data_IF_989476294943
#
_entry.id   IF_989476294943
#
_cell.length_a   1.000
_cell.length_b   1.000
_cell.length_c   1.000
_cell.angle_alpha   90.00
_cell.angle_beta   90.00
_cell.angle_gamma   90.00
#
_symmetry.space_group_name_H-M   'P 1'
#
loop_
_entity.id
_entity.type
_entity.pdbx_description
1 polymer ?
#
# COMPACT_ATOMS: atom_id res chain seq x y z
N UNK A 1 6.61 -1.96 18.32
CA UNK A 1 5.92 -2.56 17.53
C UNK A 1 5.81 -2.59 16.35
N UNK A 2 5.77 -3.96 15.26
CA UNK A 2 5.83 -4.17 14.26
C UNK A 2 4.34 -4.10 13.38
N UNK A 3 4.32 -2.84 12.66
CA UNK A 3 2.95 -2.85 11.92
C UNK A 3 3.79 -2.63 10.26
N UNK A 4 2.96 -3.68 9.85
CA UNK A 4 3.68 -3.59 8.72
C UNK A 4 2.17 -2.69 7.79
N UNK A 5 2.99 -2.55 6.31
CA UNK A 5 2.15 -1.48 5.34
C UNK A 5 0.68 -1.98 5.03
N UNK A 6 0.31 -3.26 5.60
CA UNK A 6 -0.98 -4.07 5.43
C UNK A 6 -1.67 -3.50 6.43
N UNK A 7 -1.19 -3.09 7.47
CA UNK A 7 -2.21 -2.68 8.63
C UNK A 7 -2.78 -1.27 8.34
N UNK A 8 -2.11 -0.31 7.67
CA UNK A 8 -2.56 0.99 7.44
C UNK A 8 -3.71 0.87 5.74
N UNK A 9 -4.10 -0.20 5.42
CA UNK A 9 -5.40 -0.31 4.90
C UNK A 9 -4.85 0.14 3.34
N UNK A 10 -3.43 -0.10 2.54
CA UNK A 10 -3.12 0.01 1.78
C UNK A 10 -3.52 -0.74 0.50
N UNK A 11 -3.75 -2.42 0.79
CA UNK A 11 -3.81 -3.60 0.25
C UNK A 11 -5.37 -3.68 0.04
N UNK A 12 -6.41 -3.41 1.56
CA UNK A 12 -7.46 -3.27 1.02
C UNK A 12 -8.21 -2.38 0.18
N UNK A 13 -7.54 -0.93 -0.10
CA UNK A 13 -7.93 -0.31 -0.81
C UNK A 13 -7.21 -0.76 -2.35
N UNK A 14 -6.48 -1.24 -2.42
CA UNK A 14 -5.69 -1.68 -3.93
C UNK A 14 -6.78 -2.47 -4.44
N UNK A 15 -7.34 -3.47 -3.56
CA UNK A 15 -8.23 -4.35 -3.75
C UNK A 15 -9.23 -3.87 -3.96
N UNK A 16 -10.32 -3.00 -3.53
CA UNK A 16 -10.84 -1.79 -3.68
C UNK A 16 -11.02 -1.35 -5.26
N UNK A 17 -9.92 -0.44 -5.65
CA UNK A 17 -9.62 -0.01 -6.52
C UNK A 17 -9.40 -0.79 -7.73
N UNK A 18 -9.11 -2.26 -7.68
CA UNK A 18 -8.91 -3.22 -8.48
C UNK A 18 -10.75 -4.16 -8.71
N UNK A 19 -11.04 -3.96 -8.00
CA UNK A 19 -12.76 -4.48 -8.28
C UNK A 19 -13.08 -3.81 -8.83
N UNK A 20 -13.49 -2.13 -8.74
CA UNK A 20 -13.92 -1.17 -9.27
C UNK A 20 -13.27 -1.08 -10.51
N UNK A 21 -12.24 -1.12 -11.27
CA UNK A 21 -11.85 -1.85 -12.79
C UNK A 21 -12.00 -2.82 -13.29
N UNK A 22 -11.98 -3.92 -12.53
CA UNK A 22 -12.53 -5.31 -13.01
C UNK A 22 -13.88 -5.37 -14.03
N UNK A 23 -14.86 -4.61 -12.54
CA UNK A 23 -16.71 -4.75 -13.05
C UNK A 23 -16.32 -3.19 -13.70
N UNK A 24 -15.84 -2.40 -13.81
CA UNK A 24 -15.79 -1.02 -14.55
C UNK A 24 -15.81 -1.00 -16.16
N UNK A 25 -14.18 -1.68 -16.17
CA UNK A 25 -13.70 -1.87 -17.79
C UNK A 25 -14.74 -3.14 -18.46
N UNK A 26 -15.06 -4.20 -17.59
CA UNK A 26 -15.66 -5.08 -18.23
C UNK A 26 -17.08 -4.45 -19.18
N UNK A 27 -18.01 -3.94 -18.02
CA UNK A 27 -19.10 -3.35 -18.58
C UNK A 27 -18.96 -2.47 -19.99
N UNK A 28 -17.43 -1.53 -19.93
CA UNK A 28 -17.41 -0.83 -20.73
C UNK A 28 -16.47 -1.13 -22.12
N UNK A 29 -15.95 -2.03 -22.01
CA UNK A 29 -14.35 -2.59 -22.93
C UNK A 29 -14.34 -3.83 -23.07
N UNK A 30 -15.05 -4.82 -22.36
CA UNK A 30 -15.47 -6.34 -22.43
C UNK A 30 -13.67 -7.33 -22.23
N UNK A 31 -13.09 -6.20 -21.72
CA UNK A 31 -11.51 -7.36 -21.12
C UNK A 31 -10.67 -5.96 -20.52
N UNK A 32 -10.24 -6.68 -19.44
CA UNK A 32 -9.42 -6.00 -18.76
C UNK A 32 -8.03 -6.22 -18.76
N UNK A 33 -7.39 -5.41 -19.05
CA UNK A 33 -5.98 -5.51 -19.11
C UNK A 33 -4.96 -5.23 -18.28
N UNK A 34 -4.04 -6.39 -17.83
CA UNK A 34 -3.35 -6.84 -16.92
C UNK A 34 -2.85 -5.25 -16.49
N UNK A 35 -2.34 -4.24 -17.46
CA UNK A 35 -1.76 -2.96 -17.08
C UNK A 35 -3.13 -2.45 -16.42
N UNK A 36 -4.02 -2.54 -17.02
CA UNK A 36 -5.15 -1.63 -16.09
C UNK A 36 -5.47 -2.02 -14.69
N UNK A 37 -4.99 -3.41 -14.48
CA UNK A 37 -5.36 -3.53 -13.12
C UNK A 37 -4.45 -3.52 -11.95
N UNK A 38 -3.09 -3.03 -12.78
CA UNK A 38 -1.42 -3.06 -12.12
C UNK A 38 -1.99 -1.37 -11.44
N UNK A 39 -2.02 -0.65 -12.75
CA UNK A 39 -2.53 1.02 -12.55
C UNK A 39 -3.33 1.00 -11.37
N UNK A 40 -4.90 0.73 -11.11
CA UNK A 40 -5.86 1.01 -10.67
C UNK A 40 -5.19 0.43 -8.85
N UNK A 41 -4.39 -1.05 -8.57
CA UNK A 41 -4.15 -1.30 -7.68
C UNK A 41 -3.19 -0.20 -7.36
N UNK A 42 -2.20 0.59 -7.62
CA UNK A 42 -1.20 1.51 -7.32
C UNK A 42 -1.63 2.56 -7.32
N UNK A 43 -3.09 2.89 -7.89
CA UNK A 43 -3.89 4.43 -7.60
C UNK A 43 -4.65 4.21 -6.48
N UNK A 44 -5.21 3.31 -6.36
CA UNK A 44 -6.13 2.93 -5.11
C UNK A 44 -4.79 2.74 -3.42
N UNK A 45 -3.77 2.21 -3.32
CA UNK A 45 -3.29 2.30 -2.77
C UNK A 45 -2.46 3.54 -2.61
N UNK A 46 -2.26 4.80 -3.25
CA UNK A 46 -1.78 5.90 -2.89
C UNK A 46 -2.88 6.92 -2.73
N UNK A 47 -4.35 6.72 -2.65
CA UNK A 47 -5.01 7.05 -2.86
C UNK A 47 -5.31 6.86 -1.09
N UNK A 48 -5.30 6.01 -0.51
CA UNK A 48 -5.27 5.69 0.91
C UNK A 48 -4.35 6.15 1.57
N UNK A 49 -3.00 6.13 1.41
CA UNK A 49 -2.05 7.06 1.87
C UNK A 49 -2.57 8.45 1.73
N UNK A 50 -2.72 9.17 0.80
CA UNK A 50 -3.22 10.33 0.66
C UNK A 50 -4.08 10.71 2.01
N UNK A 51 -5.12 9.43 2.16
CA UNK A 51 -6.18 9.52 2.86
C UNK A 51 -5.08 9.71 4.84
N UNK A 52 -4.80 8.66 4.61
CA UNK A 52 -3.90 9.00 6.15
C UNK A 52 -2.88 9.97 6.67
N UNK A 53 -2.49 10.55 5.33
CA UNK A 53 -0.99 11.16 5.56
C UNK A 53 -2.55 12.89 5.96
N UNK A 54 -3.24 13.26 5.22
CA UNK A 54 -4.25 14.00 5.64
C UNK A 54 -4.56 14.25 7.48
N UNK A 55 -5.06 13.02 7.39
CA UNK A 55 -5.49 12.72 9.07
C UNK A 55 -4.04 12.42 9.60
N UNK A 56 -2.67 12.15 9.28
CA UNK A 56 -1.91 12.30 10.15
C UNK A 56 -1.38 13.54 10.53
N UNK A 57 -1.66 14.59 9.97
CA UNK A 57 -1.17 16.16 10.12
C UNK A 57 -2.32 16.53 11.31
N UNK A 58 -3.42 15.91 11.37
CA UNK A 58 -4.36 16.07 12.62
C UNK A 58 -4.23 15.10 14.16
N UNK A 59 -3.61 14.17 14.03
CA UNK A 59 -3.55 13.08 14.55
C UNK A 59 -1.97 13.55 15.44
N UNK A 60 -1.85 13.83 16.63
CA UNK A 60 -0.23 13.49 17.71
C UNK A 60 -0.43 12.15 18.15
N UNK A 61 -0.78 10.82 17.64
CA UNK A 61 -0.51 9.77 18.51
C UNK A 61 -0.46 8.88 17.24
N UNK A 62 0.80 7.61 17.32
CA UNK A 62 1.07 6.87 16.46
C UNK A 62 0.12 5.50 16.46
N UNK A 63 -0.19 5.06 17.90
CA UNK A 63 -1.63 4.51 17.56
C UNK A 63 -2.64 4.87 17.17
N UNK A 64 -3.15 6.19 17.40
CA UNK A 64 -4.49 6.73 16.74
C UNK A 64 -3.94 6.58 15.26
N UNK A 65 -3.24 6.77 14.71
CA UNK A 65 -2.97 6.52 13.22
C UNK A 65 -2.82 5.22 12.65
N UNK A 66 -2.13 4.43 13.55
CA UNK A 66 -2.73 2.80 13.13
C UNK A 66 -4.49 2.57 13.22
N UNK A 67 -5.11 2.62 14.11
CA UNK A 67 -6.25 2.43 14.11
C UNK A 67 -7.48 3.55 12.81
N UNK A 68 -6.97 4.35 12.88
CA UNK A 68 -7.27 4.99 11.58
C UNK A 68 -7.13 4.30 10.10
N UNK A 69 -5.96 3.80 9.96
CA UNK A 69 -5.12 3.24 8.58
C UNK A 69 -6.13 1.69 8.86
N UNK A 70 -6.40 0.95 9.68
CA UNK A 70 -7.34 0.27 10.29
C UNK A 70 -8.73 0.41 9.53
N UNK A 71 -9.35 1.49 9.63
CA UNK A 71 -11.03 1.84 9.82
C UNK A 71 -10.87 2.00 8.06
N UNK A 72 -9.92 2.74 7.19
CA UNK A 72 -9.78 3.01 6.24
C UNK A 72 -9.94 1.63 5.55
N UNK A 73 -9.29 0.62 6.07
CA UNK A 73 -8.78 -0.96 5.12
C UNK A 73 -10.51 -1.22 5.66
N UNK A 74 -11.24 -1.39 6.66
CA UNK A 74 -12.26 -2.11 6.73
C UNK A 74 -13.68 -1.22 6.17
N UNK A 75 -13.42 0.18 5.46
CA UNK A 75 -14.15 0.83 4.78
C UNK A 75 -14.35 0.39 3.50
N UNK A 76 -12.61 0.00 2.81
CA UNK A 76 -12.72 -0.10 1.89
C UNK A 76 -13.04 -1.68 1.34
N UNK A 77 -13.04 -2.42 2.64
CA UNK A 77 -13.00 -4.08 2.73
C UNK A 77 -14.86 -3.82 2.30
N UNK A 78 -15.48 -3.59 2.99
CA UNK A 78 -16.89 -3.61 2.66
C UNK A 78 -17.34 -2.54 1.35
N UNK A 79 -16.88 -1.82 1.24
CA UNK A 79 -17.34 -1.02 -0.33
C UNK A 79 -16.67 -1.93 -1.28
N UNK A 80 -15.88 -3.02 -1.16
CA UNK A 80 -15.23 -4.30 -1.95
C UNK A 80 -16.56 -4.92 -2.25
N UNK A 81 -16.88 -5.54 -1.57
CA UNK A 81 -17.60 -6.88 -0.49
C UNK A 81 -19.10 -6.33 -1.15
N UNK A 82 -19.72 -4.96 -1.14
CA UNK A 82 -20.85 -4.20 -1.72
C UNK A 82 -21.06 -4.44 -3.11
N UNK A 83 -19.97 -3.80 -3.92
CA UNK A 83 -19.68 -3.91 -5.26
C UNK A 83 -18.93 -5.18 -5.94
N UNK A 84 -18.54 -5.90 -5.62
CA UNK A 84 -18.38 -7.68 -5.61
C UNK A 84 -20.41 -8.42 -5.67
N UNK A 85 -21.23 -8.54 -4.89
CA UNK A 85 -22.22 -8.70 -5.31
C UNK A 85 -23.44 -8.70 -6.15
N UNK A 86 -22.63 -7.23 -7.07
CA UNK A 86 -23.42 -6.95 -8.50
C UNK A 86 -22.04 -7.09 -9.23
N UNK A 87 -21.40 -8.10 -9.10
CA UNK A 87 -20.53 -8.66 -10.12
C UNK A 87 -20.95 -9.71 -11.08
N UNK A 88 -20.25 -10.80 -12.36
CA UNK A 88 -20.43 -11.59 -12.22
C UNK A 88 -19.65 -12.87 -12.04
N UNK A 89 -20.19 -14.04 -11.54
CA UNK A 89 -19.08 -15.31 -11.08
C UNK A 89 -17.85 -14.90 -11.64
N UNK A 90 -17.82 -14.97 -12.86
CA UNK A 90 -16.36 -14.97 -13.50
C UNK A 90 -15.69 -13.76 -13.05
N UNK A 91 -15.81 -12.46 -12.85
CA UNK A 91 -15.11 -11.45 -12.22
C UNK A 91 -14.98 -11.79 -10.98
N UNK A 92 -15.32 -12.27 -9.82
CA UNK A 92 -15.48 -12.59 -8.01
C UNK A 92 -14.30 -13.33 -8.30
N UNK A 93 -14.47 -14.86 -9.39
CA UNK A 93 -13.06 -15.66 -8.86
C UNK A 93 -12.30 -15.03 -9.56
N UNK A 94 -12.04 -14.07 -10.62
CA UNK A 94 -10.46 -13.59 -10.95
C UNK A 94 -9.94 -12.51 -10.22
N UNK A 95 -10.96 -11.85 -9.25
CA UNK A 95 -10.96 -10.45 -8.18
C UNK A 95 -10.29 -11.61 -6.64
N UNK A 96 -11.29 -12.82 -7.06
CA UNK A 96 -10.39 -13.84 -5.99
C UNK A 96 -8.98 -14.28 -5.69
N UNK A 97 -8.37 -14.75 -6.93
CA UNK A 97 -7.40 -15.07 -7.38
C UNK A 97 -6.33 -14.25 -7.46
N UNK A 98 -6.99 -12.78 -7.82
CA UNK A 98 -5.84 -11.41 -7.72
C UNK A 98 -5.56 -11.74 -5.98
N UNK A 99 -6.07 -11.28 -5.39
CA UNK A 99 -6.22 -10.81 -3.59
C UNK A 99 -5.36 -12.42 -2.89
N UNK A 100 -5.32 -13.05 -3.91
CA UNK A 100 -4.23 -14.22 -2.76
C UNK A 100 -2.93 -14.21 -3.34
N UNK A 101 -2.81 -13.32 -4.16
CA UNK A 101 -1.06 -12.64 -5.01
C UNK A 101 -0.90 -13.78 -4.92
N UNK A 102 0.22 -13.72 -6.14
CA UNK A 102 1.13 -14.63 -7.31
C UNK A 102 2.17 -13.70 -7.77
N UNK A 103 3.64 -14.45 -7.83
CA UNK A 103 4.81 -13.76 -8.58
C UNK A 103 4.88 -14.57 -10.53
N UNK A 104 3.48 -15.42 -10.42
CA UNK A 104 3.25 -16.22 -11.27
C UNK A 104 3.12 -15.79 -12.84
N UNK A 105 2.24 -14.52 -12.41
CA UNK A 105 1.97 -13.61 -13.95
C UNK A 105 2.94 -12.71 -14.34
N UNK A 106 3.99 -12.60 -13.27
CA UNK A 106 4.84 -11.35 -13.76
C UNK A 106 5.26 -11.50 -15.31
N UNK A 107 5.44 -10.37 -15.84
CA UNK A 107 6.40 -10.16 -17.12
C UNK A 107 7.86 -9.60 -16.89
N UNK A 108 9.00 -9.67 -17.84
CA UNK A 108 10.14 -9.36 -17.80
C UNK A 108 10.17 -7.56 -17.44
N UNK A 109 8.85 -6.57 -18.77
CA UNK A 109 8.85 -5.35 -18.09
C UNK A 109 8.40 -5.28 -16.57
N UNK A 110 7.38 -5.87 -16.34
CA UNK A 110 6.79 -5.44 -14.93
C UNK A 110 7.76 -5.98 -13.74
N UNK A 111 8.63 -6.43 -14.00
CA UNK A 111 9.12 -6.94 -12.99
C UNK A 111 10.81 -5.99 -13.43
N UNK A 112 11.01 -5.30 -14.18
CA UNK A 112 12.30 -3.72 -14.26
C UNK A 112 11.64 -3.13 -14.05
N UNK A 113 9.90 -2.47 -14.31
CA UNK A 113 9.48 -1.43 -13.51
C UNK A 113 9.23 -1.34 -11.75
N UNK A 114 9.15 -2.37 -11.54
CA UNK A 114 9.01 -2.72 -9.85
C UNK A 114 10.42 -2.62 -9.52
N UNK A 115 11.32 -3.30 -10.20
CA UNK A 115 12.86 -3.14 -9.75
C UNK A 115 13.15 -1.93 -9.54
N UNK A 116 12.96 -0.97 -10.95
CA UNK A 116 13.26 0.27 -10.76
C UNK A 116 13.10 1.09 -9.32
N UNK A 117 11.54 0.87 -9.47
CA UNK A 117 10.77 1.40 -8.51
C UNK A 117 11.45 1.50 -7.03
N UNK A 118 11.51 0.06 -6.80
CA UNK A 118 12.25 -0.39 -5.63
C UNK A 118 13.59 0.26 -5.21
N UNK A 119 14.37 0.11 -6.56
CA UNK A 119 15.81 0.66 -6.55
C UNK A 119 15.36 2.24 -5.78
N UNK A 120 14.94 3.40 -6.92
CA UNK A 120 14.92 4.28 -6.49
C UNK A 120 14.32 4.90 -4.74
N UNK A 121 13.51 3.52 -4.46
CA UNK A 121 12.75 4.21 -3.04
C UNK A 121 14.00 3.23 -2.27
N UNK A 122 14.52 2.65 -2.55
CA UNK A 122 15.51 2.02 -1.18
C UNK A 122 16.44 2.82 -1.25
N UNK A 123 16.96 3.50 -2.39
CA UNK A 123 18.03 4.68 -2.56
C UNK A 123 17.28 5.78 -1.42
N UNK A 124 16.86 6.57 -1.77
CA UNK A 124 15.75 7.16 -0.93
C UNK A 124 15.82 7.24 0.83
N UNK A 125 15.25 5.60 1.41
CA UNK A 125 15.23 5.42 2.53
C UNK A 125 16.87 5.63 3.22
N UNK A 126 17.99 4.63 1.89
CA UNK A 126 19.25 5.20 2.58
C UNK A 126 19.50 6.10 2.87
N UNK A 127 19.95 7.55 2.36
CA UNK A 127 19.92 8.92 2.88
C UNK A 127 18.86 8.90 3.81
N UNK A 128 17.90 8.31 4.17
CA UNK A 128 17.20 8.99 5.47
C UNK A 128 17.89 8.05 6.42
N UNK A 129 19.17 7.16 6.29
CA UNK A 129 19.54 6.41 7.54
C UNK A 129 19.84 7.17 8.64
N UNK A 130 20.39 8.53 8.79
CA UNK A 130 20.65 9.27 9.92
C UNK A 130 19.63 9.85 10.64
N UNK A 131 18.59 10.74 10.24
CA UNK A 131 17.10 10.65 10.28
C UNK A 131 16.82 9.95 10.99
N UNK A 132 16.52 8.33 10.76
CA UNK A 132 16.26 7.28 11.39
C UNK A 132 16.80 6.83 12.66
N UNK A 133 17.97 6.51 12.58
CA UNK A 133 18.78 6.12 14.04
C UNK A 133 18.79 7.47 14.68
N UNK A 134 18.64 8.13 14.69
CA UNK A 134 18.21 9.60 15.64
C UNK A 134 16.82 9.48 16.18
N UNK A 135 16.19 9.17 15.55
CA UNK A 135 14.56 8.76 16.02
C UNK A 135 14.50 7.65 16.47
N UNK A 136 15.09 6.32 16.62
CA UNK A 136 15.39 5.13 17.50
C UNK A 136 15.75 5.62 19.00
N UNK A 137 16.10 6.51 19.23
CA UNK A 137 16.62 7.11 20.64
C UNK A 137 15.91 8.32 21.11
N UNK A 138 14.86 8.19 20.46
CA UNK A 138 13.64 9.12 20.43
C UNK A 138 13.49 10.39 20.19
N UNK A 139 12.31 11.01 20.01
CA UNK A 139 11.34 11.88 19.27
C UNK A 139 12.03 13.61 19.77
N UNK A 140 12.66 13.51 20.97
CA UNK A 140 13.11 14.89 21.73
C UNK A 140 14.53 14.90 21.25
N UNK A 141 14.99 13.48 21.68
CA UNK A 141 16.30 13.18 20.41
C UNK A 141 16.40 13.87 19.31
N UNK A 142 15.79 13.07 18.43
CA UNK A 142 16.01 13.41 17.01
C UNK A 142 15.48 15.02 16.80
N UNK A 143 14.95 16.02 17.45
CA UNK A 143 14.77 17.05 17.24
C UNK A 143 15.75 18.17 17.92
N UNK A 144 16.74 17.74 18.59
CA UNK A 144 17.29 18.84 19.50
C UNK A 144 18.53 18.18 18.31
N UNK A 145 18.79 17.44 17.33
CA UNK A 145 20.05 16.87 16.52
C UNK A 145 19.15 18.00 15.35
N UNK A 146 18.34 18.55 15.15
CA UNK A 146 17.98 19.55 13.73
C UNK A 146 17.12 18.25 13.14
N UNK A 147 16.53 17.44 13.53
CA UNK A 147 15.31 16.69 12.62
C UNK A 147 14.04 17.14 12.77
N UNK A 148 13.68 17.45 11.71
CA UNK A 148 12.10 17.82 11.86
C UNK A 148 11.22 17.03 11.61
N UNK A 149 10.66 16.23 12.57
CA UNK A 149 9.76 15.30 12.86
C UNK A 149 8.29 15.17 12.14
N UNK A 150 8.10 16.11 11.63
CA UNK A 150 6.75 16.47 10.83
C UNK A 150 7.48 16.13 9.68
N UNK A 151 8.06 16.52 8.82
CA UNK A 151 8.46 16.01 7.80
C UNK A 151 9.04 15.00 7.39
N UNK A 152 9.98 14.19 8.40
CA UNK A 152 10.75 12.86 8.68
C UNK A 152 9.47 11.98 8.41
N UNK A 153 8.61 12.07 9.36
CA UNK A 153 7.56 11.23 9.60
C UNK A 153 6.52 11.31 8.17
N UNK A 154 6.41 12.18 7.46
CA UNK A 154 5.70 12.39 6.37
C UNK A 154 6.27 11.30 5.24
N UNK A 155 7.71 11.48 4.84
CA UNK A 155 8.40 10.81 3.92
C UNK A 155 8.77 9.78 4.19
N UNK A 156 8.76 8.61 5.97
CA UNK A 156 8.70 7.43 5.94
C UNK A 156 7.82 7.08 5.48
N UNK A 157 6.18 7.34 5.70
CA UNK A 157 4.70 6.58 5.45
C UNK A 157 4.67 6.79 3.76
N UNK A 158 5.37 8.04 3.27
CA UNK A 158 5.37 7.89 1.76
C UNK A 158 6.14 6.49 1.04
N UNK A 159 7.56 7.06 1.31
CA UNK A 159 8.12 5.87 1.14
C UNK A 159 7.87 4.44 0.86
N UNK A 160 7.43 4.30 2.49
CA UNK A 160 7.25 2.81 2.14
C UNK A 160 5.74 2.57 1.67
N UNK A 161 4.95 3.20 1.68
CA UNK A 161 3.60 3.10 1.14
C UNK A 161 3.59 3.02 -0.65
N UNK A 162 4.97 3.92 -1.11
CA UNK A 162 5.37 3.43 -2.39
C UNK A 162 5.86 1.66 -3.00
N UNK A 163 6.45 1.45 -1.82
CA UNK A 163 6.95 0.09 -1.93
C UNK A 163 5.80 -1.04 -1.40
N UNK A 164 5.06 -0.87 -0.60
CA UNK A 164 3.99 -1.27 -0.70
C UNK A 164 3.22 -1.92 -1.72
N UNK A 165 3.22 -0.75 -2.20
CA UNK A 165 1.68 -0.58 -3.52
C UNK A 165 2.78 -0.87 -4.74
N UNK A 166 3.90 -0.53 -4.75
CA UNK A 166 4.52 -1.65 -6.10
C UNK A 166 4.54 -2.93 -5.60
N UNK A 167 4.24 -3.15 -4.70
CA UNK A 167 4.36 -5.00 -4.59
C UNK A 167 3.06 -5.38 -4.46
N UNK A 168 2.33 -5.12 -4.01
CA UNK A 168 0.69 -5.33 -3.90
C UNK A 168 -0.08 -4.75 -5.43
N UNK A 169 0.58 -3.80 -6.00
CA UNK A 169 -0.26 -3.61 -7.61
C UNK A 169 0.51 -4.79 -8.36
N UNK A 170 1.74 -5.20 -8.64
CA UNK A 170 2.50 -6.43 -9.30
C UNK A 170 2.07 -7.73 -8.66
N UNK A 171 2.30 -8.32 -7.71
CA UNK A 171 2.17 -9.60 -6.69
C UNK A 171 0.67 -9.93 -5.90
N UNK A 172 -0.06 -8.64 -6.31
CA UNK A 172 -1.42 -8.57 -5.38
C UNK A 172 -0.83 -8.30 -3.73
N UNK A 173 -1.73 -8.51 -2.87
CA UNK A 173 -1.80 -8.23 -1.68
C UNK A 173 -0.89 -9.46 -0.96
N UNK A 174 0.15 -9.52 -0.51
CA UNK A 174 1.04 -10.43 -0.02
C UNK A 174 0.51 -9.68 1.59
N UNK A 175 -0.38 -10.64 2.31
CA UNK A 175 -0.08 -10.55 3.90
C UNK A 175 1.14 -11.23 4.95
N UNK A 176 1.02 -10.86 5.93
CA UNK A 176 1.89 -11.49 6.84
C UNK A 176 3.86 -11.38 6.49
N UNK A 177 3.93 -11.25 5.40
CA UNK A 177 5.54 -11.26 5.05
C UNK A 177 6.14 -9.93 5.73
N UNK A 178 5.39 -8.67 6.09
CA UNK A 178 5.94 -7.87 6.68
C UNK A 178 6.64 -8.03 8.13
N UNK A 179 5.47 -9.06 9.06
CA UNK A 179 5.72 -9.53 10.07
C UNK A 179 6.71 -10.50 10.58
N UNK A 180 6.58 -11.76 9.17
CA UNK A 180 7.22 -12.91 9.21
C UNK A 180 8.80 -12.85 8.88
N UNK A 181 8.92 -11.98 7.89
CA UNK A 181 10.77 -11.81 8.17
C UNK A 181 11.66 -11.48 9.05
N UNK A 182 10.64 -9.97 9.68
CA UNK A 182 11.67 -9.97 11.12
C UNK A 182 11.80 -10.38 11.92
N UNK A 183 11.57 -12.00 12.23
CA UNK A 183 11.22 -13.15 13.02
C UNK A 183 12.02 -14.75 12.48
N UNK A 184 12.68 -14.62 10.97
CA UNK A 184 13.58 -15.51 10.66
C UNK A 184 14.58 -15.15 10.74
#
# INVERSE_FOLDING_TARGET
PVAGPFVLGISSSAKMAVAFAMIGCMKWFGSVSSFAMIAAAFVGSLVSVGFILLFSRRIRGMSTLLVAGIMVGYICTAITDFVVTFAADSEIVNLHNWSKGSFSGMNWNSVAIAAITIGITFFAVFLLAKPINAYQLGESYAQSMGVNIKVFRTTLIVLSSILSATVTAYAGPISFVGIAVPFL
#
